data_IF_988003453025
#
_entry.id   IF_988003453025
#
_cell.length_a   1.000
_cell.length_b   1.000
_cell.length_c   1.000
_cell.angle_alpha   90.00
_cell.angle_beta   90.00
_cell.angle_gamma   90.00
#
_symmetry.space_group_name_H-M   'P 1'
#
loop_
_entity.id
_entity.type
_entity.pdbx_description
1 polymer ?
#
# COMPACT_ATOMS: atom_id res chain seq x y z
N UNK A 1 10.52 3.83 -14.30
CA UNK A 1 9.72 5.09 -14.41
C UNK A 1 10.65 6.10 -13.73
N UNK A 2 10.38 5.98 -12.58
CA UNK A 2 11.29 7.08 -11.19
C UNK A 2 12.66 7.32 -11.33
N UNK A 3 13.49 6.61 -12.05
CA UNK A 3 14.90 6.49 -12.22
C UNK A 3 14.96 6.99 -13.18
N UNK A 4 14.48 7.09 -14.43
CA UNK A 4 14.64 7.77 -15.64
C UNK A 4 13.80 9.43 -16.19
N UNK A 5 12.75 8.96 -15.55
CA UNK A 5 11.88 10.69 -15.94
C UNK A 5 11.85 11.24 -14.25
N UNK A 6 12.25 10.87 -13.33
CA UNK A 6 12.25 11.64 -12.28
C UNK A 6 11.02 11.27 -11.38
N UNK A 7 11.83 11.76 -9.91
CA UNK A 7 10.06 10.67 -9.07
C UNK A 7 9.09 11.75 -9.02
N UNK A 8 8.76 13.35 -9.32
CA UNK A 8 7.67 13.87 -9.73
C UNK A 8 6.91 13.06 -10.85
N UNK A 9 7.47 12.49 -12.10
CA UNK A 9 6.83 11.96 -12.63
C UNK A 9 6.16 10.36 -12.26
N UNK A 10 7.04 9.84 -11.69
CA UNK A 10 6.79 8.82 -10.83
C UNK A 10 5.33 8.69 -10.38
N UNK A 11 5.63 9.93 -8.94
CA UNK A 11 4.29 9.61 -7.88
C UNK A 11 3.02 10.49 -8.45
N UNK A 12 2.82 11.74 -10.18
CA UNK A 12 2.10 11.79 -10.66
C UNK A 12 1.73 10.56 -11.44
N UNK A 13 2.34 10.01 -12.37
CA UNK A 13 1.72 8.58 -13.09
C UNK A 13 1.32 7.56 -12.27
N UNK A 14 1.39 7.73 -10.74
CA UNK A 14 0.88 6.57 -9.99
C UNK A 14 -0.32 7.20 -9.33
N UNK A 15 -0.67 8.50 -8.59
CA UNK A 15 -1.47 9.34 -8.56
C UNK A 15 -2.94 9.27 -8.93
N UNK A 16 -1.95 9.50 -10.72
CA UNK A 16 -3.03 9.49 -11.79
C UNK A 16 -3.51 8.38 -12.10
N UNK A 17 -2.72 7.32 -12.15
CA UNK A 17 -3.69 5.85 -12.39
C UNK A 17 -4.77 5.40 -11.09
N UNK A 18 -4.42 5.67 -9.77
CA UNK A 18 -5.05 5.55 -8.85
C UNK A 18 -6.64 6.21 -9.05
N UNK A 19 -6.65 7.66 -9.46
CA UNK A 19 -7.02 8.46 -9.61
C UNK A 19 -8.29 8.20 -10.86
N UNK A 20 -7.72 7.56 -11.67
CA UNK A 20 -8.53 7.18 -13.03
C UNK A 20 -9.18 5.85 -12.86
N UNK A 21 -8.68 4.89 -12.03
CA UNK A 21 -9.28 4.14 -11.37
C UNK A 21 -10.48 3.76 -10.43
N UNK A 22 -10.33 4.24 -9.65
CA UNK A 22 -11.63 5.17 -8.67
C UNK A 22 -12.58 5.97 -9.53
N UNK A 23 -12.53 6.58 -10.20
CA UNK A 23 -12.88 7.50 -11.16
C UNK A 23 -14.06 6.56 -11.87
N UNK A 24 -12.92 5.53 -12.60
CA UNK A 24 -13.95 4.32 -13.75
C UNK A 24 -15.23 3.53 -12.57
N UNK A 25 -14.93 3.37 -11.77
CA UNK A 25 -15.99 2.29 -10.96
C UNK A 25 -17.00 3.19 -11.13
N UNK A 26 -17.44 5.28 -10.84
CA UNK A 26 -18.00 5.85 -10.09
C UNK A 26 -19.41 5.87 -11.57
N UNK A 27 -18.70 5.29 -12.99
CA UNK A 27 -18.95 5.67 -13.96
C UNK A 27 -20.60 5.40 -14.74
N UNK A 28 -20.38 4.31 -14.06
CA UNK A 28 -21.39 3.31 -14.21
C UNK A 28 -22.30 2.33 -13.82
N UNK A 29 -23.64 2.34 -13.92
CA UNK A 29 -24.67 1.69 -12.90
C UNK A 29 -25.14 0.24 -13.35
N UNK A 30 -24.56 -0.02 -14.70
CA UNK A 30 -25.09 -1.56 -15.16
C UNK A 30 -24.18 -2.73 -14.78
N UNK A 31 -24.94 -3.36 -14.14
CA UNK A 31 -24.21 -4.76 -13.06
C UNK A 31 -23.25 -5.45 -14.34
N UNK A 32 -23.21 -5.47 -15.49
CA UNK A 32 -22.22 -6.07 -16.76
C UNK A 32 -21.25 -4.98 -16.55
N UNK A 33 -21.98 -3.70 -17.15
CA UNK A 33 -20.16 -2.93 -17.39
C UNK A 33 -19.53 -2.45 -16.11
N UNK A 34 -20.27 -2.65 -14.80
CA UNK A 34 -19.53 -2.07 -13.69
C UNK A 34 -18.58 -3.61 -13.43
N UNK A 35 -18.49 -4.62 -13.73
CA UNK A 35 -17.89 -5.83 -13.58
C UNK A 35 -16.53 -5.44 -14.50
N UNK A 36 -17.06 -5.21 -15.57
CA UNK A 36 -15.57 -4.48 -15.99
C UNK A 36 -14.77 -3.47 -15.99
N UNK A 37 -15.48 -2.42 -15.53
CA UNK A 37 -14.85 -1.45 -14.99
C UNK A 37 -14.59 -1.46 -13.69
N UNK A 38 -14.33 -2.83 -12.72
CA UNK A 38 -13.97 -2.78 -11.94
C UNK A 38 -12.49 -3.80 -12.14
N UNK A 39 -12.79 -4.77 -13.27
CA UNK A 39 -11.64 -4.99 -13.43
C UNK A 39 -10.38 -4.39 -13.86
N UNK A 40 -10.77 -3.66 -14.68
CA UNK A 40 -10.03 -1.91 -15.10
C UNK A 40 -9.44 -1.42 -14.37
N UNK A 41 -10.09 -1.39 -13.54
CA UNK A 41 -9.62 -0.01 -12.15
C UNK A 41 -8.84 -1.04 -11.16
N UNK A 42 -8.84 -2.59 -10.92
CA UNK A 42 -8.02 -3.40 -10.06
C UNK A 42 -6.95 -3.39 -10.94
N UNK A 43 -6.34 -3.32 -12.07
CA UNK A 43 -5.37 -3.29 -13.00
C UNK A 43 -4.29 -1.87 -12.77
N UNK A 44 -5.43 -1.05 -12.88
CA UNK A 44 -4.88 0.29 -13.23
C UNK A 44 -4.27 0.57 -11.84
N UNK A 45 -4.59 0.54 -10.47
CA UNK A 45 -4.62 0.23 -9.19
C UNK A 45 -3.83 -0.31 -8.75
N UNK A 46 -3.37 -1.56 -9.15
CA UNK A 46 -2.60 -2.46 -9.51
C UNK A 46 -1.45 -2.37 -9.51
N UNK A 47 -1.50 -1.62 -10.76
CA UNK A 47 -0.09 -1.49 -11.73
C UNK A 47 0.36 0.44 -11.61
N UNK A 48 -0.14 1.00 -10.35
CA UNK A 48 0.03 2.12 -9.42
C UNK A 48 0.84 1.82 -8.25
N UNK A 49 0.70 0.33 -8.00
CA UNK A 49 1.11 0.02 -6.59
C UNK A 49 2.51 -0.56 -6.33
N UNK A 50 3.06 -0.80 -7.27
CA UNK A 50 4.73 -1.13 -7.05
C UNK A 50 5.38 0.48 -7.40
N UNK A 51 4.84 1.60 -7.57
CA UNK A 51 5.30 2.97 -7.56
C UNK A 51 5.44 3.71 -6.26
N UNK A 52 3.94 3.51 -6.10
CA UNK A 52 3.63 3.97 -4.38
C UNK A 52 4.33 3.36 -3.58
N UNK A 53 4.79 2.24 -3.78
CA UNK A 53 5.99 1.73 -2.14
C UNK A 53 7.42 1.89 -2.95
N UNK A 54 7.51 1.99 -3.86
CA UNK A 54 8.94 2.82 -4.21
C UNK A 54 8.98 4.29 -4.22
N UNK A 55 7.79 5.28 -3.93
CA UNK A 55 7.98 6.42 -3.95
C UNK A 55 8.31 6.63 -2.42
N UNK A 56 8.55 6.55 -1.39
CA UNK A 56 8.84 6.71 0.17
C UNK A 56 10.32 7.06 0.28
N UNK A 57 11.06 5.70 0.10
CA UNK A 57 12.81 5.27 -0.01
C UNK A 57 13.28 6.45 -1.13
N UNK A 58 12.52 6.69 -2.10
CA UNK A 58 12.81 7.46 -3.35
C UNK A 58 13.08 9.22 -3.27
N UNK A 59 11.78 9.57 -2.38
CA UNK A 59 11.36 10.89 -2.30
C UNK A 59 12.45 11.00 -1.04
N UNK A 60 12.89 9.96 0.10
CA UNK A 60 13.75 10.46 1.06
C UNK A 60 14.91 10.15 0.81
N UNK A 61 15.88 9.28 -0.28
CA UNK A 61 16.93 9.52 -0.74
C UNK A 61 17.14 11.48 -1.58
N UNK A 62 16.36 11.64 -2.48
CA UNK A 62 16.34 12.60 -2.94
C UNK A 62 16.25 14.12 -2.11
N UNK A 63 15.58 14.05 -1.12
CA UNK A 63 15.06 15.31 -0.35
C UNK A 63 15.94 15.66 1.22
N UNK A 64 16.25 14.22 1.56
CA UNK A 64 16.48 14.65 3.08
C UNK A 64 18.45 14.02 3.44
N UNK A 65 18.65 14.49 4.35
CA UNK A 65 20.52 13.90 4.10
C UNK A 65 20.27 12.60 4.78
N UNK A 66 21.56 11.16 5.06
CA UNK A 66 21.56 10.03 5.17
C UNK A 66 21.15 9.61 6.29
N UNK A 67 21.13 10.57 7.63
CA UNK A 67 20.55 10.23 8.90
C UNK A 67 19.66 10.46 8.97
N UNK A 68 18.83 10.93 7.95
CA UNK A 68 17.51 11.65 8.22
C UNK A 68 16.07 10.30 7.35
N UNK A 69 17.14 9.86 6.08
CA UNK A 69 16.66 9.41 5.24
C UNK A 69 15.34 7.86 6.24
N UNK A 70 15.98 6.98 6.68
CA UNK A 70 15.18 6.15 7.24
C UNK A 70 14.16 6.75 8.38
N UNK A 71 14.25 7.67 8.86
CA UNK A 71 12.79 8.68 9.90
C UNK A 71 11.93 8.86 8.72
N UNK A 72 12.34 9.82 7.69
CA UNK A 72 11.51 10.00 7.00
C UNK A 72 10.54 9.20 6.21
N UNK A 73 11.40 7.81 5.80
CA UNK A 73 10.64 6.48 5.03
C UNK A 73 9.91 5.76 6.13
N UNK A 74 10.08 5.62 7.32
CA UNK A 74 9.41 5.05 8.60
C UNK A 74 8.03 5.68 8.68
N UNK A 75 8.16 7.39 9.01
CA UNK A 75 6.60 8.03 8.21
C UNK A 75 5.89 7.87 7.59
N UNK A 76 6.07 7.90 6.38
CA UNK A 76 5.87 7.72 4.88
C UNK A 76 5.20 6.10 5.08
N UNK A 77 5.82 5.26 5.67
CA UNK A 77 5.18 3.82 5.91
C UNK A 77 3.92 3.85 6.99
N UNK A 78 4.37 4.33 8.36
CA UNK A 78 3.02 4.67 8.99
C UNK A 78 2.09 5.32 8.27
N UNK A 79 1.88 6.37 7.47
CA UNK A 79 0.89 6.97 7.05
C UNK A 79 0.20 5.92 6.08
N UNK A 80 0.70 5.07 5.31
CA UNK A 80 0.21 4.13 4.78
C UNK A 80 -0.61 2.82 5.86
N UNK A 81 -0.03 3.01 6.96
CA UNK A 81 -0.71 1.89 7.69
C UNK A 81 -1.92 2.91 8.21
N UNK A 82 -1.71 3.96 8.55
CA UNK A 82 -3.03 4.86 8.73
C UNK A 82 -3.78 4.73 8.13
N UNK A 83 -3.72 4.74 6.55
CA UNK A 83 -4.77 4.55 5.30
C UNK A 83 -5.34 3.38 5.10
N UNK A 84 -5.00 1.92 5.62
CA UNK A 84 -5.15 0.93 5.74
C UNK A 84 -6.30 0.84 7.13
N UNK A 85 -5.91 1.26 7.85
CA UNK A 85 -7.19 1.39 8.82
C UNK A 85 -8.75 1.79 8.30
N UNK A 86 -8.40 2.66 7.56
CA UNK A 86 -9.67 3.66 7.00
C UNK A 86 -10.67 2.50 6.35
N UNK A 87 -9.74 1.67 5.64
CA UNK A 87 -10.40 0.45 5.29
C UNK A 87 -11.45 -0.38 6.18
N UNK A 88 -10.84 0.03 7.18
CA UNK A 88 -11.95 -1.21 8.22
C UNK A 88 -12.71 -0.16 8.82
N UNK A 89 -12.72 1.05 8.35
CA UNK A 89 -14.11 1.69 8.99
C UNK A 89 -15.20 1.47 7.47
N UNK A 90 -14.90 1.13 6.42
CA UNK A 90 -16.00 1.08 5.49
C UNK A 90 -17.52 0.65 6.06
N UNK A 91 -17.67 -0.68 6.92
CA UNK A 91 -18.44 -1.08 7.81
C UNK A 91 -19.12 -0.17 8.54
N UNK A 92 -18.85 0.86 9.30
CA UNK A 92 -19.70 2.19 9.22
C UNK A 92 -20.33 3.00 8.30
N UNK A 93 -19.95 2.43 7.16
CA UNK A 93 -20.59 3.55 5.81
C UNK A 93 -21.51 2.42 5.30
N UNK A 94 -21.61 1.16 4.83
CA UNK A 94 -21.99 0.71 4.10
C UNK A 94 -22.46 -0.78 5.32
N UNK A 95 -24.06 -0.75 5.26
CA UNK A 95 -25.17 -1.58 6.21
C UNK A 95 -24.92 -2.77 6.33
N UNK A 96 -24.69 -3.50 7.18
CA UNK A 96 -24.78 -4.99 6.61
C UNK A 96 -26.28 -5.58 5.79
N UNK A 97 -26.10 -6.42 4.88
CA UNK A 97 -27.27 -7.12 4.39
C UNK A 97 -27.71 -7.86 5.86
N UNK A 98 -28.88 -6.81 5.92
CA UNK A 98 -29.88 -7.56 7.53
C UNK A 98 -31.17 -7.57 6.91
N UNK A 99 -32.24 -8.18 7.78
CA UNK A 99 -33.39 -8.34 7.30
C UNK A 99 -34.35 -7.29 7.13
N UNK A 100 -33.99 -6.00 7.22
CA UNK A 100 -34.36 -4.91 7.59
C UNK A 100 -33.83 -4.27 6.13
N UNK A 101 -32.74 -4.30 5.50
CA UNK A 101 -31.97 -3.87 4.53
C UNK A 101 -32.07 -3.96 3.35
N UNK A 102 -33.35 -3.75 2.17
CA UNK A 102 -32.89 -3.98 1.22
C UNK A 102 -31.80 -3.77 -0.01
N UNK A 103 -31.76 -4.82 -0.99
CA UNK A 103 -30.26 -4.89 -2.03
C UNK A 103 -30.03 -3.25 -2.40
N UNK A 104 -30.96 -2.57 -2.68
CA UNK A 104 -30.89 -1.28 -3.42
C UNK A 104 -30.24 -0.35 -2.36
N UNK A 105 -30.56 -0.83 -0.69
CA UNK A 105 -29.64 0.48 -0.43
C UNK A 105 -28.17 -0.21 -0.07
N UNK A 106 -28.14 -0.77 0.60
CA UNK A 106 -26.65 -1.13 0.00
C UNK A 106 -26.10 -1.32 -1.26
N UNK A 107 -26.50 -1.52 -2.27
CA UNK A 107 -25.83 -0.36 -3.48
C UNK A 107 -25.91 0.72 -3.73
N UNK A 108 -26.69 1.56 -2.89
CA UNK A 108 -26.28 2.76 -2.45
C UNK A 108 -25.39 3.19 -1.69
N UNK A 109 -24.84 2.78 -0.36
CA UNK A 109 -24.33 3.22 0.48
C UNK A 109 -22.88 2.41 -0.67
N UNK A 110 -22.38 1.03 -0.91
CA UNK A 110 -21.25 1.24 -1.36
C UNK A 110 -21.10 2.24 -2.77
N UNK A 111 -22.50 2.86 -3.77
CA UNK A 111 -21.79 3.73 -4.49
C UNK A 111 -20.96 4.96 -3.59
N UNK A 112 -22.00 5.27 -2.34
CA UNK A 112 -21.60 6.40 -1.99
C UNK A 112 -19.60 6.59 -1.44
N UNK A 113 -19.09 4.95 -0.49
CA UNK A 113 -17.79 4.82 -0.64
C UNK A 113 -17.15 5.05 -1.96
N UNK A 114 -17.94 4.01 -3.30
CA UNK A 114 -17.12 4.67 -3.98
C UNK A 114 -16.80 6.15 -4.73
N UNK A 115 -17.80 7.24 -4.56
CA UNK A 115 -17.44 8.64 -4.75
C UNK A 115 -16.77 8.94 -3.37
N UNK A 116 -16.78 8.94 -2.40
CA UNK A 116 -15.72 9.37 -1.35
C UNK A 116 -14.03 8.75 -1.65
N UNK A 117 -14.00 7.16 -2.48
CA UNK A 117 -12.82 6.97 -2.65
C UNK A 117 -12.32 7.51 -3.99
N UNK A 118 -13.02 8.53 -4.99
CA UNK A 118 -12.64 8.50 -5.92
C UNK A 118 -12.18 10.14 -6.06
N UNK A 119 -13.34 10.63 -5.05
CA UNK A 119 -13.01 12.60 -4.34
C UNK A 119 -12.06 12.35 -3.79
N UNK A 120 -11.57 11.64 -2.86
CA UNK A 120 -10.21 11.51 -2.01
C UNK A 120 -8.91 11.59 -2.47
N UNK A 121 -8.87 10.40 -3.78
CA UNK A 121 -8.14 9.85 -4.62
C UNK A 121 -8.03 11.06 -5.82
N UNK A 122 -8.36 12.04 -6.05
CA UNK A 122 -8.57 12.83 -7.15
C UNK A 122 -8.33 14.48 -6.49
N UNK A 123 -8.75 14.69 -4.84
CA UNK A 123 -7.91 15.73 -4.12
C UNK A 123 -6.83 15.55 -4.00
N UNK A 124 -6.23 14.42 -3.68
CA UNK A 124 -4.98 14.17 -3.45
C UNK A 124 -4.03 14.11 -4.87
N UNK A 125 -4.38 13.27 -5.62
CA UNK A 125 -3.94 13.92 -7.63
C UNK A 125 -3.96 15.51 -7.36
N UNK A 126 -5.01 16.29 -7.00
CA UNK A 126 -4.95 17.42 -7.33
C UNK A 126 -3.70 18.22 -6.32
N UNK A 127 -3.83 17.74 -5.54
CA UNK A 127 -2.99 18.42 -4.07
C UNK A 127 -1.11 17.52 -4.73
N UNK A 128 -0.79 16.85 -4.91
CA UNK A 128 0.27 16.65 -5.73
C UNK A 128 0.46 17.36 -6.59
N UNK A 129 -0.32 17.75 -7.54
CA UNK A 129 -0.43 18.13 -8.95
C UNK A 129 0.05 19.88 -8.39
N UNK A 130 -0.49 20.10 -7.88
CA UNK A 130 -0.26 21.52 -7.20
C UNK A 130 0.40 21.78 -6.25
N UNK A 131 1.32 21.06 -5.45
CA UNK A 131 2.21 20.72 -4.09
C UNK A 131 3.11 20.40 -4.18
N UNK A 132 3.65 19.67 -5.19
CA UNK A 132 4.57 18.89 -5.81
C UNK A 132 5.41 19.71 -6.55
N UNK A 133 6.57 21.04 -6.35
CA UNK A 133 7.13 21.56 -7.38
C UNK A 133 8.12 20.58 -7.85
N UNK A 134 8.33 21.02 -9.54
CA UNK A 134 9.00 20.06 -10.28
C UNK A 134 10.43 19.42 -9.83
N UNK A 135 10.93 20.14 -9.28
CA UNK A 135 12.54 19.72 -8.33
C UNK A 135 12.39 21.08 -7.48
N UNK A 136 13.18 20.28 -5.83
CA UNK A 136 13.87 21.26 -5.63
C UNK A 136 15.09 22.05 -5.90
N UNK A 137 15.57 23.05 -6.39
CA UNK A 137 16.32 23.74 -6.82
C UNK A 137 18.00 24.01 -6.59
N UNK A 138 18.33 22.89 -5.40
CA UNK A 138 19.57 22.44 -5.02
C UNK A 138 19.97 20.84 -4.68
N UNK A 139 19.99 20.32 -5.55
CA UNK A 139 20.49 19.22 -5.16
C UNK A 139 21.49 18.39 -4.14
N UNK A 140 21.34 17.82 -3.01
CA UNK A 140 22.27 17.37 -1.82
C UNK A 140 22.50 16.28 -2.05
N UNK A 141 23.12 15.85 -3.09
CA UNK A 141 24.06 14.74 -2.72
C UNK A 141 24.29 13.84 -4.01
N UNK A 142 25.72 13.45 -4.01
CA UNK A 142 27.05 13.37 -4.65
C UNK A 142 26.24 11.69 -4.77
N UNK A 143 25.03 10.64 -4.56
CA UNK A 143 25.56 9.14 -4.81
C UNK A 143 24.06 9.46 -6.08
N UNK A 144 24.26 10.16 -6.79
CA UNK A 144 23.63 10.73 -8.64
C UNK A 144 24.50 9.89 -9.16
N UNK A 145 25.71 9.91 -8.84
CA UNK A 145 26.82 8.92 -10.05
C UNK A 145 26.97 7.73 -9.50
N UNK A 146 26.21 6.67 -9.31
CA UNK A 146 26.61 5.61 -9.37
C UNK A 146 26.06 5.12 -10.93
N UNK A 147 26.94 4.50 -11.31
CA UNK A 147 26.59 4.21 -13.22
C UNK A 147 25.20 3.09 -12.70
N UNK A 148 23.94 3.79 -13.30
CA UNK A 148 22.65 2.91 -13.58
C UNK A 148 22.66 1.89 -14.13
N UNK A 149 22.84 0.53 -13.41
CA UNK A 149 22.94 -0.72 -13.81
C UNK A 149 21.42 -0.62 -14.77
N UNK A 150 21.56 -1.28 -16.01
CA UNK A 150 20.49 -1.75 -16.73
C UNK A 150 19.29 -2.57 -15.98
N UNK A 151 17.92 -1.61 -15.97
CA UNK A 151 17.27 -2.46 -15.33
C UNK A 151 16.97 -3.72 -15.78
N UNK A 152 16.84 -4.31 -17.05
CA UNK A 152 17.26 -5.52 -17.36
C UNK A 152 18.37 -6.67 -16.61
N UNK A 153 19.59 -5.89 -16.76
CA UNK A 153 20.80 -6.38 -15.82
C UNK A 153 20.49 -6.69 -14.61
N UNK A 154 20.09 -5.45 -13.79
CA UNK A 154 19.86 -5.63 -12.26
C UNK A 154 18.79 -6.92 -12.07
N UNK A 155 17.43 -7.02 -12.45
CA UNK A 155 17.07 -8.42 -12.44
C UNK A 155 17.35 -9.03 -12.77
N UNK A 156 18.15 -9.12 -14.03
CA UNK A 156 19.08 -10.81 -14.68
C UNK A 156 20.04 -10.99 -13.02
N UNK A 157 20.40 -10.31 -12.48
CA UNK A 157 21.79 -10.41 -11.30
C UNK A 157 20.81 -10.57 -10.36
N UNK A 158 19.81 -9.90 -9.90
CA UNK A 158 18.52 -10.60 -8.64
C UNK A 158 18.44 -11.80 -8.85
N UNK A 159 17.89 -12.47 -10.19
CA UNK A 159 17.68 -13.75 -10.23
C UNK A 159 18.18 -14.70 -10.58
N UNK A 160 19.44 -14.45 -10.83
CA UNK A 160 20.93 -15.14 -10.86
C UNK A 160 21.36 -15.62 -9.65
N UNK A 161 20.93 -14.97 -8.09
CA UNK A 161 21.43 -14.81 -6.98
C UNK A 161 20.50 -15.99 -6.71
N UNK A 162 20.86 -17.38 -6.16
CA UNK A 162 20.05 -18.11 -4.84
C UNK A 162 19.67 -17.41 -3.69
N UNK A 163 20.92 -16.86 -3.26
CA UNK A 163 20.76 -16.14 -1.89
C UNK A 163 19.24 -15.48 -1.77
N UNK A 164 19.36 -14.01 -3.16
CA UNK A 164 18.03 -13.07 -3.39
C UNK A 164 17.00 -13.87 -3.60
N UNK A 165 17.02 -14.77 -4.44
CA UNK A 165 16.03 -15.74 -4.40
C UNK A 165 15.22 -16.42 -3.65
N UNK A 166 15.73 -16.94 -1.78
CA UNK A 166 15.61 -17.04 -0.96
C UNK A 166 14.75 -16.29 -0.13
N UNK A 167 15.86 -15.06 -0.26
CA UNK A 167 15.32 -13.78 0.84
C UNK A 167 13.61 -13.76 -0.01
N UNK A 168 13.82 -13.12 -1.29
CA UNK A 168 12.43 -12.84 -2.14
C UNK A 168 11.69 -14.03 -1.63
N UNK A 169 11.49 -15.07 -1.57
CA UNK A 169 10.72 -16.13 -1.17
C UNK A 169 10.43 -16.02 0.32
N UNK A 170 11.11 -15.79 1.45
CA UNK A 170 11.08 -15.48 2.71
C UNK A 170 10.35 -13.87 2.50
N UNK A 171 10.13 -13.38 1.85
CA UNK A 171 9.56 -11.53 1.83
C UNK A 171 8.16 -12.10 1.59
N UNK A 172 8.27 -12.52 0.50
CA UNK A 172 7.01 -12.89 -0.16
C UNK A 172 5.82 -13.78 0.69
N UNK A 173 6.52 -14.89 1.51
CA UNK A 173 5.64 -15.80 2.64
C UNK A 173 5.05 -14.72 3.24
N UNK A 174 6.06 -13.95 4.13
CA UNK A 174 5.44 -13.47 5.32
C UNK A 174 4.45 -12.35 5.49
N UNK A 175 4.69 -11.34 3.76
CA UNK A 175 3.73 -10.50 3.53
C UNK A 175 2.57 -10.96 2.42
N UNK A 176 2.93 -11.88 1.86
CA UNK A 176 1.47 -12.30 1.26
C UNK A 176 0.12 -13.08 2.05
N UNK A 177 1.01 -13.79 2.96
CA UNK A 177 -0.14 -14.66 3.42
C UNK A 177 -1.09 -13.70 5.04
N UNK A 178 -0.37 -12.64 5.46
CA UNK A 178 -1.60 -11.81 6.03
C UNK A 178 -1.95 -10.80 5.37
N UNK A 179 -1.74 -10.72 3.89
CA UNK A 179 -2.31 -10.01 2.61
C UNK A 179 -3.93 -10.37 2.42
N UNK A 180 -3.67 -12.17 2.25
CA UNK A 180 -4.56 -13.20 1.76
C UNK A 180 -5.68 -12.87 2.86
N UNK A 181 -5.06 -13.05 4.53
CA UNK A 181 -6.18 -13.15 5.35
C UNK A 181 -6.61 -11.90 5.95
N UNK A 182 -6.04 -11.20 5.54
CA UNK A 182 -7.08 -9.40 5.67
C UNK A 182 -7.77 -9.53 4.79
N UNK A 183 -8.14 -9.80 3.25
CA UNK A 183 -9.07 -10.25 2.20
C UNK A 183 -10.45 -10.71 2.95
N UNK A 184 -10.12 -11.87 3.11
CA UNK A 184 -10.48 -13.01 3.63
C UNK A 184 -11.33 -13.19 5.13
N UNK A 185 -10.74 -12.30 5.91
CA UNK A 185 -11.29 -12.54 7.28
C UNK A 185 -12.58 -12.18 7.30
N UNK A 186 -13.01 -10.67 6.25
CA UNK A 186 -14.09 -10.43 6.77
C UNK A 186 -15.76 -11.29 6.61
N UNK A 187 -15.01 -12.19 5.22
CA UNK A 187 -16.33 -13.44 5.09
C UNK A 187 -16.04 -14.38 5.83
N UNK A 188 -14.92 -14.97 6.62
CA UNK A 188 -14.69 -15.84 7.22
C UNK A 188 -15.35 -15.30 8.38
N UNK A 189 -15.67 -14.34 9.23
CA UNK A 189 -16.72 -14.01 10.39
C UNK A 189 -17.81 -14.23 10.06
N UNK A 190 -18.48 -13.33 9.02
CA UNK A 190 -19.66 -13.54 8.54
C UNK A 190 -20.31 -14.98 8.78
N UNK A 191 -19.32 -16.27 8.05
CA UNK A 191 -20.00 -17.50 8.32
C UNK A 191 -19.84 -18.11 9.64
N UNK A 192 -19.15 -17.47 10.69
CA UNK A 192 -19.38 -17.58 12.25
C UNK A 192 -20.40 -16.90 12.97
N UNK A 193 -21.54 -16.13 12.56
CA UNK A 193 -22.18 -15.35 12.82
C UNK A 193 -21.86 -14.00 13.30
N UNK A 194 -20.42 -13.79 13.09
CA UNK A 194 -19.80 -12.57 14.35
C UNK A 194 -20.84 -11.02 13.64
N UNK A 195 -21.01 -10.49 13.99
CA UNK A 195 -21.89 -9.32 13.64
C UNK A 195 -20.68 -8.65 12.35
N UNK A 196 -20.83 -7.86 11.80
CA UNK A 196 -20.01 -6.89 10.98
C UNK A 196 -19.50 -5.80 11.86
N UNK A 197 -20.09 -5.07 12.83
CA UNK A 197 -19.30 -4.76 13.37
C UNK A 197 -18.02 -4.80 14.95
N UNK A 198 -18.17 -5.84 15.03
CA UNK A 198 -17.08 -7.23 15.45
C UNK A 198 -15.90 -7.56 14.76
N UNK A 199 -16.18 -7.44 13.64
CA UNK A 199 -15.54 -7.97 12.50
C UNK A 199 -14.89 -6.87 12.14
N UNK A 200 -15.44 -5.42 12.16
CA UNK A 200 -13.93 -4.23 12.04
C UNK A 200 -13.62 -3.67 13.26
N UNK A 201 -14.02 -4.60 14.75
CA UNK A 201 -12.91 -4.42 15.75
C UNK A 201 -11.94 -4.98 15.83
N UNK A 202 -12.12 -6.50 14.96
CA UNK A 202 -10.89 -7.21 15.07
C UNK A 202 -10.01 -6.61 14.39
N UNK A 203 -10.15 -6.51 12.76
CA UNK A 203 -9.72 -6.03 11.91
C UNK A 203 -8.56 -4.20 12.42
N UNK A 204 -8.86 -3.66 12.88
CA UNK A 204 -8.52 -2.66 13.60
C UNK A 204 -7.51 -2.47 14.78
N UNK A 205 -8.06 -3.83 16.13
CA UNK A 205 -7.07 -4.40 16.67
C UNK A 205 -5.68 -4.90 16.03
N UNK A 206 -6.14 -5.69 15.10
CA UNK A 206 -5.02 -6.51 14.46
C UNK A 206 -3.80 -5.53 13.61
N UNK A 207 -4.76 -4.52 12.94
CA UNK A 207 -3.44 -3.52 12.26
C UNK A 207 -2.96 -2.87 13.28
N UNK A 208 -3.45 -2.34 14.38
CA UNK A 208 -2.74 -1.84 15.45
C UNK A 208 -1.60 -3.03 16.28
N UNK A 209 -1.91 -4.20 16.56
CA UNK A 209 -0.82 -4.84 16.76
C UNK A 209 0.10 -4.84 16.01
N UNK A 210 -0.01 -5.47 14.60
CA UNK A 210 1.07 -5.46 13.58
C UNK A 210 1.99 -4.23 13.60
N UNK A 211 1.29 -3.19 13.85
CA UNK A 211 2.02 -1.87 13.76
C UNK A 211 2.95 -1.71 15.21
N UNK A 212 2.59 -2.31 16.75
CA UNK A 212 3.35 -2.35 17.42
C UNK A 212 4.21 -3.17 17.82
N UNK A 213 4.23 -4.54 17.44
CA UNK A 213 4.83 -5.76 17.39
C UNK A 213 5.85 -5.61 16.05
N UNK A 214 5.51 -4.90 15.15
CA UNK A 214 6.64 -4.55 14.24
C UNK A 214 7.48 -3.66 14.39
N UNK A 215 7.17 -2.78 15.69
CA UNK A 215 7.89 -1.64 16.72
C UNK A 215 9.35 -2.13 17.08
N UNK A 216 8.04 -3.36 18.27
CA UNK A 216 9.12 -3.70 19.15
C UNK A 216 10.24 -4.40 18.63
N UNK A 217 9.80 -5.52 17.12
CA UNK A 217 10.67 -6.54 16.96
C UNK A 217 12.11 -6.16 15.82
N UNK A 218 11.59 -4.32 16.03
CA UNK A 218 12.36 -3.62 15.05
C UNK A 218 13.56 -3.47 15.97
N UNK A 219 13.13 -2.64 17.62
CA UNK A 219 14.03 -2.51 18.54
C UNK A 219 14.41 -3.78 18.66
N UNK A 220 14.23 -5.12 19.09
CA UNK A 220 14.58 -6.20 19.63
C UNK A 220 15.75 -6.34 18.26
N UNK A 221 15.89 -6.34 16.77
CA UNK A 221 16.35 -6.77 16.05
C UNK A 221 17.56 -5.64 16.07
N UNK A 222 17.58 -4.50 16.34
CA UNK A 222 18.17 -3.16 16.59
C UNK A 222 19.31 -3.48 17.31
N UNK A 223 18.82 -4.07 18.77
CA UNK A 223 19.91 -4.54 19.78
C UNK A 223 20.32 -5.78 19.70
N UNK A 224 20.15 -6.95 19.09
CA UNK A 224 20.56 -7.87 18.62
C UNK A 224 21.63 -8.24 17.46
N UNK A 225 21.85 -6.92 16.66
CA UNK A 225 22.80 -6.33 15.67
C UNK A 225 24.26 -7.04 15.46
N UNK A 226 24.62 -7.60 16.57
CA UNK A 226 25.83 -8.43 16.83
C UNK A 226 25.99 -10.15 16.55
N UNK A 227 24.74 -10.36 16.60
CA UNK A 227 23.95 -12.34 16.77
C UNK A 227 23.33 -12.57 15.21
N UNK A 228 23.12 -11.69 14.05
CA UNK A 228 21.84 -11.64 13.21
C UNK A 228 22.04 -13.30 12.60
N UNK A 229 22.84 -14.37 12.84
CA UNK A 229 22.48 -16.09 12.18
C UNK A 229 21.22 -16.35 13.60
N UNK A 230 21.49 -15.74 14.89
CA UNK A 230 20.23 -16.61 15.85
C UNK A 230 18.98 -15.34 15.57
N UNK A 231 18.61 -14.69 15.22
CA UNK A 231 17.57 -13.90 15.43
C UNK A 231 16.79 -13.96 13.62
N UNK A 232 17.60 -14.79 12.94
CA UNK A 232 16.77 -15.43 11.59
C UNK A 232 16.24 -16.95 11.90
N UNK A 233 16.85 -17.42 13.14
CA UNK A 233 16.44 -19.01 13.05
C UNK A 233 15.10 -18.49 14.21
N UNK A 234 15.29 -17.67 15.29
CA UNK A 234 14.10 -17.31 16.33
C UNK A 234 12.76 -16.67 15.54
N UNK A 235 13.44 -15.88 14.14
CA UNK A 235 11.79 -14.98 13.63
C UNK A 235 11.24 -16.38 12.62
N UNK A 236 11.83 -17.49 12.75
CA UNK A 236 11.72 -18.43 11.56
C UNK A 236 10.72 -19.72 12.45
N UNK A 237 10.74 -19.44 12.99
CA UNK A 237 10.22 -20.56 14.55
C UNK A 237 8.78 -19.35 15.01
#
# INVERSE_FOLDING_TARGET
LTTRYGLRFGVLSGSGLVAVGTILRCITTHTTAFTILSHISAICIGTAGPIAMAAPPMLAADWFPTKERTTATAIAISANSLGGLGSYLEPLIVRSPGENVTQEEIRGDIRILMYIYAGFAALLFILIALYFPSRPPTPPSISSSQEKLNFKDSIRKLLSNKAMICLLVSYSIGVGIPLVWFSVSNFSFNNLGINQDEAMWIGLLQTLSCGIMGILMGRVTDLVYGYIRGTIIVLFL
#
